data_IF_970934474811
#
_entry.id   IF_970934474811
#
_cell.length_a   1.000
_cell.length_b   1.000
_cell.length_c   1.000
_cell.angle_alpha   90.00
_cell.angle_beta   90.00
_cell.angle_gamma   90.00
#
_symmetry.space_group_name_H-M   'P 1'
#
loop_
_entity.id
_entity.type
_entity.pdbx_description
1 polymer ?
#
# COMPACT_ATOMS: atom_id res chain seq x y z
N UNK A 1 -2.98 14.43 4.32
CA UNK A 1 -2.55 13.80 3.70
C UNK A 1 -2.27 12.18 3.88
N UNK A 2 -3.04 11.57 3.35
CA UNK A 2 -2.93 10.03 3.52
C UNK A 2 -2.61 9.36 2.11
N UNK A 3 -1.81 8.08 2.64
CA UNK A 3 -1.99 6.80 1.67
C UNK A 3 -2.38 6.12 2.05
N UNK A 4 -3.41 5.49 1.03
CA UNK A 4 -4.08 3.87 1.45
C UNK A 4 -3.47 2.76 0.38
N UNK A 5 -3.10 2.04 1.02
CA UNK A 5 -2.70 0.58 -0.27
C UNK A 5 -1.95 -0.94 0.30
N UNK A 6 -1.74 -1.34 -0.17
CA UNK A 6 -1.88 -2.76 0.44
C UNK A 6 -0.31 -2.69 1.41
N UNK A 7 0.00 -3.20 2.30
CA UNK A 7 1.34 -3.59 2.99
C UNK A 7 1.96 -4.31 3.04
N UNK A 8 3.06 -4.39 2.06
CA UNK A 8 3.93 -5.27 1.37
C UNK A 8 4.76 -6.26 2.09
N UNK A 9 6.06 -4.51 2.84
CA UNK A 9 6.99 -5.32 3.91
C UNK A 9 7.32 -3.45 4.96
N UNK A 10 7.55 -4.25 6.45
CA UNK A 10 8.40 -2.95 7.03
C UNK A 10 9.77 -3.85 7.80
N UNK A 11 10.27 -2.37 8.14
CA UNK A 11 11.56 -2.82 8.77
C UNK A 11 11.29 -2.59 9.80
N UNK A 12 12.65 -2.67 10.82
CA UNK A 12 13.19 -2.40 12.17
C UNK A 12 12.81 -0.67 12.50
N UNK A 13 12.97 -0.08 11.53
CA UNK A 13 12.85 1.59 12.01
C UNK A 13 11.08 2.23 11.43
N UNK A 14 10.30 1.16 11.06
CA UNK A 14 8.93 1.56 10.75
C UNK A 14 9.19 2.42 9.17
N UNK A 15 9.94 1.66 8.21
CA UNK A 15 9.77 2.43 6.85
C UNK A 15 9.11 1.35 6.13
N UNK A 16 7.85 1.62 5.71
CA UNK A 16 6.88 0.95 4.98
C UNK A 16 7.08 0.68 3.16
N UNK A 17 6.71 -0.28 3.03
CA UNK A 17 6.32 -0.76 1.56
C UNK A 17 5.13 -0.96 1.14
N UNK A 18 4.87 -0.28 0.14
CA UNK A 18 3.05 -0.12 -0.13
C UNK A 18 2.96 -0.41 -1.46
N UNK A 19 2.21 -1.42 -1.87
CA UNK A 19 1.79 -1.55 -3.30
C UNK A 19 0.44 -1.00 -3.56
N UNK A 20 -0.16 -0.71 -4.54
CA UNK A 20 -1.35 -0.22 -5.11
C UNK A 20 -1.55 0.79 -4.14
N UNK A 21 -0.96 2.26 -3.71
CA UNK A 21 -0.99 3.15 -3.45
C UNK A 21 -1.60 4.57 -3.60
N UNK A 22 -2.53 5.04 -3.31
CA UNK A 22 -3.59 6.03 -3.37
C UNK A 22 -3.36 7.00 -2.35
N UNK A 23 -2.95 8.11 -3.03
CA UNK A 23 -2.96 9.32 -2.32
C UNK A 23 -4.37 9.77 -2.18
N UNK A 24 -4.76 10.47 -0.83
CA UNK A 24 -5.75 11.29 -0.50
C UNK A 24 -5.44 12.45 0.36
N UNK A 25 -5.97 13.71 -0.50
CA UNK A 25 -5.38 14.92 0.23
C UNK A 25 -6.61 15.48 0.43
N UNK A 26 -6.78 15.97 1.84
CA UNK A 26 -8.28 16.41 2.37
C UNK A 26 -9.23 15.71 2.14
N UNK A 27 -9.37 14.03 2.16
CA UNK A 27 -10.11 13.03 1.96
C UNK A 27 -10.56 12.98 0.53
N UNK A 28 -9.69 13.66 -0.56
CA UNK A 28 -10.62 13.26 -1.67
C UNK A 28 -8.96 12.84 -2.92
N UNK A 29 -9.52 11.42 -3.36
CA UNK A 29 -8.42 10.90 -4.23
C UNK A 29 -7.39 12.11 -5.01
N UNK A 30 -6.39 12.28 -4.86
CA UNK A 30 -5.34 13.22 -5.59
C UNK A 30 -4.84 12.20 -6.87
N UNK A 31 -4.77 10.96 -6.97
CA UNK A 31 -4.32 10.05 -7.28
C UNK A 31 -3.36 8.51 -7.15
N UNK A 32 -2.90 7.56 -8.13
CA UNK A 32 -2.75 6.46 -7.74
C UNK A 32 -0.91 6.51 -7.94
N UNK A 33 -0.27 6.30 -6.86
CA UNK A 33 0.84 6.38 -7.14
C UNK A 33 1.47 4.74 -7.19
N UNK A 34 1.09 4.10 -7.09
CA UNK A 34 1.15 2.21 -7.25
C UNK A 34 2.23 2.14 -6.00
N UNK A 35 3.55 1.49 -6.37
CA UNK A 35 3.91 1.03 -5.61
C UNK A 35 5.29 2.09 -4.68
N UNK A 36 5.30 2.21 -3.85
CA UNK A 36 5.50 3.49 -2.58
C UNK A 36 6.31 2.91 -1.35
N UNK A 37 7.61 3.53 -1.14
CA UNK A 37 8.48 3.26 0.06
C UNK A 37 8.50 4.61 0.96
N UNK A 38 7.06 4.46 2.01
CA UNK A 38 7.37 5.58 2.76
C UNK A 38 8.03 5.31 3.96
N UNK A 39 9.11 6.93 4.37
CA UNK A 39 10.29 6.42 5.25
C UNK A 39 9.57 6.68 6.95
N UNK A 40 10.27 5.88 7.72
CA UNK A 40 9.75 5.88 9.05
C UNK A 40 9.16 8.03 9.53
N UNK A 41 10.37 8.45 9.72
CA UNK A 41 10.37 10.13 10.06
C UNK A 41 8.71 10.72 9.63
N UNK A 42 8.06 10.25 8.59
CA UNK A 42 6.67 10.83 7.97
C UNK A 42 5.72 10.17 8.80
N UNK A 43 5.63 9.18 9.31
CA UNK A 43 4.53 8.04 9.87
C UNK A 43 4.21 8.25 11.12
N UNK A 44 2.86 9.40 10.68
CA UNK A 44 2.07 9.91 12.15
C UNK A 44 1.31 8.72 13.05
N UNK A 45 0.48 7.66 11.86
CA UNK A 45 0.10 6.52 12.45
C UNK A 45 -0.32 5.62 11.47
N UNK A 46 -0.33 4.20 11.79
CA UNK A 46 -1.60 3.35 10.95
C UNK A 46 -2.03 2.81 11.25
N UNK A 47 -3.07 2.09 10.21
CA UNK A 47 -4.19 1.91 10.92
C UNK A 47 -4.49 0.73 9.32
N UNK A 48 -5.26 -0.48 10.03
CA UNK A 48 -6.18 -1.08 9.10
C UNK A 48 -7.14 -0.98 8.15
N UNK A 49 -7.62 -0.82 7.43
CA UNK A 49 -8.50 -0.55 6.50
C UNK A 49 -10.08 -1.99 6.68
N UNK A 50 -11.00 -2.02 6.88
CA UNK A 50 -12.13 -2.98 6.73
C UNK A 50 -11.89 -3.57 5.27
N UNK A 51 -12.46 -4.59 5.55
CA UNK A 51 -12.66 -5.06 3.84
C UNK A 51 -13.70 -4.37 3.01
N UNK A 52 -14.27 -3.73 3.24
CA UNK A 52 -15.28 -2.81 2.67
C UNK A 52 -14.52 -1.34 2.02
N UNK A 53 -13.41 -1.33 2.28
CA UNK A 53 -12.88 -0.36 2.09
C UNK A 53 -10.77 -0.44 1.58
N UNK A 54 -10.93 -1.58 0.95
CA UNK A 54 -10.26 -2.21 0.78
C UNK A 54 -9.31 -1.99 -0.77
N UNK A 55 -8.53 -1.80 -1.27
CA UNK A 55 -8.26 -1.30 -2.72
C UNK A 55 -8.70 -2.40 -3.50
N UNK A 56 -8.79 -3.08 -4.57
CA UNK A 56 -8.95 -3.76 -5.51
C UNK A 56 -7.20 -4.13 -5.38
N UNK A 57 -7.53 -5.45 -4.73
CA UNK A 57 -6.32 -6.29 -4.91
C UNK A 57 -5.98 -6.70 -6.16
N UNK A 58 -5.34 -6.39 -6.94
CA UNK A 58 -4.83 -6.77 -8.01
C UNK A 58 -3.88 -8.35 -8.13
N UNK A 59 -4.65 -9.30 -8.35
CA UNK A 59 -4.22 -10.49 -8.34
C UNK A 59 -3.18 -10.46 -8.98
N UNK A 60 -2.02 -10.31 -8.70
CA UNK A 60 -0.46 -11.05 -8.49
C UNK A 60 -0.64 -12.44 -8.77
N UNK A 61 -1.22 -13.51 -8.76
CA UNK A 61 -1.24 -14.95 -8.70
C UNK A 61 -0.46 -14.71 -10.04
N UNK A 62 1.06 -14.80 -10.41
CA UNK A 62 1.32 -15.56 -11.37
C UNK A 62 1.67 -17.03 -10.89
N UNK A 63 0.90 -18.03 -10.99
CA UNK A 63 1.17 -19.27 -10.83
C UNK A 63 2.84 -19.31 -11.05
N UNK A 64 3.32 -19.79 -10.89
CA UNK A 64 5.06 -20.17 -10.98
C UNK A 64 4.56 -21.66 -11.87
N UNK A 65 4.02 -22.06 -12.63
CA UNK A 65 4.32 -22.52 -13.61
C UNK A 65 5.56 -22.88 -13.80
N UNK A 66 6.05 -24.11 -13.22
CA UNK A 66 6.57 -25.48 -12.92
C UNK A 66 6.20 -26.05 -14.27
N UNK A 67 6.59 -25.66 -15.52
CA UNK A 67 7.31 -26.91 -16.55
C UNK A 67 7.98 -26.71 -17.57
N UNK A 68 8.91 -26.76 -17.62
CA UNK A 68 10.14 -28.07 -18.41
C UNK A 68 11.37 -27.89 -18.31
#
# INVERSE_FOLDING_TARGET
MEYKGVLLSVDSYMNLQLANTEEYINGELTGNLGETLVRCNNVLFIRGLLDDEKPAATNDSEPMTDAK
#
